data_IF_630373607291
#
_entry.id   IF_630373607291
#
_cell.length_a   1.000
_cell.length_b   1.000
_cell.length_c   1.000
_cell.angle_alpha   90.00
_cell.angle_beta   90.00
_cell.angle_gamma   90.00
#
_symmetry.space_group_name_H-M   'P 1'
#
loop_
_entity.id
_entity.type
_entity.pdbx_description
1 polymer ?
#
# COMPACT_ATOMS: atom_id res chain seq x y z
N UNK A 1 17.40 -18.08 -27.17
CA UNK A 1 16.50 -19.03 -26.05
C UNK A 1 15.08 -18.68 -26.16
N UNK A 2 13.76 -18.52 -26.71
CA UNK A 2 12.79 -17.68 -27.09
C UNK A 2 11.73 -18.03 -25.67
N UNK A 3 11.83 -17.31 -24.62
CA UNK A 3 10.87 -17.05 -23.39
C UNK A 3 9.45 -17.50 -23.82
N UNK A 4 8.68 -18.44 -24.26
CA UNK A 4 7.14 -18.51 -24.12
C UNK A 4 6.57 -17.99 -23.17
N UNK A 5 5.63 -16.84 -22.99
CA UNK A 5 4.75 -16.91 -22.03
C UNK A 5 4.03 -17.97 -21.32
N UNK A 6 4.10 -18.73 -20.23
CA UNK A 6 3.10 -19.74 -19.80
C UNK A 6 1.86 -19.02 -19.89
N UNK A 7 0.55 -19.17 -20.64
CA UNK A 7 -0.75 -18.28 -20.41
C UNK A 7 -1.35 -19.65 -19.26
N UNK A 8 -1.39 -18.76 -18.43
CA UNK A 8 -1.41 -19.20 -16.91
C UNK A 8 -3.59 -18.77 -17.00
N UNK A 9 -3.54 -19.62 -16.93
CA UNK A 9 -6.00 -19.69 -17.05
C UNK A 9 -6.32 -19.41 -16.37
N UNK A 10 -6.73 -17.74 -16.10
CA UNK A 10 -6.99 -17.00 -15.13
C UNK A 10 -8.62 -18.05 -14.67
N UNK A 11 -8.72 -18.86 -13.44
CA UNK A 11 -9.60 -19.39 -12.90
C UNK A 11 -10.54 -17.87 -11.80
N UNK A 12 -11.55 -17.97 -12.22
CA UNK A 12 -12.40 -17.10 -11.85
C UNK A 12 -12.73 -18.03 -9.89
N UNK A 13 -12.03 -17.25 -8.52
CA UNK A 13 -12.41 -17.55 -7.77
C UNK A 13 -13.45 -16.92 -6.89
N UNK A 14 -14.63 -18.04 -6.27
CA UNK A 14 -15.50 -17.88 -5.72
C UNK A 14 -15.12 -16.47 -4.50
N UNK A 15 -16.09 -15.98 -4.43
CA UNK A 15 -15.47 -14.73 -3.75
C UNK A 15 -16.27 -15.65 -1.76
N UNK A 16 -15.46 -15.98 -1.39
CA UNK A 16 -15.22 -16.85 0.16
C UNK A 16 -15.58 -15.54 0.92
N UNK A 17 -16.86 -14.79 1.05
CA UNK A 17 -17.19 -14.56 2.04
C UNK A 17 -17.65 -12.49 1.93
N UNK A 18 -17.28 -11.80 2.56
CA UNK A 18 -17.22 -10.41 2.63
C UNK A 18 -15.87 -9.87 2.61
N UNK A 19 -15.18 -10.15 1.55
CA UNK A 19 -13.76 -9.49 1.33
C UNK A 19 -13.29 -8.66 2.28
N UNK A 20 -13.91 -7.70 3.09
CA UNK A 20 -14.08 -6.74 3.86
C UNK A 20 -15.17 -6.67 4.73
N UNK A 21 -15.42 -7.75 5.69
CA UNK A 21 -16.54 -8.20 7.07
C UNK A 21 -16.08 -6.24 7.86
N UNK A 22 -16.82 -5.57 7.79
CA UNK A 22 -16.57 -4.21 8.59
C UNK A 22 -16.25 -2.79 7.43
N UNK A 23 -15.86 -3.02 6.58
CA UNK A 23 -15.95 -1.61 5.29
C UNK A 23 -17.18 -1.10 5.00
N UNK A 24 -17.76 -0.55 6.01
CA UNK A 24 -19.00 0.32 5.06
C UNK A 24 -18.48 1.18 4.28
N UNK A 25 -19.19 0.96 2.83
CA UNK A 25 -19.09 1.57 1.77
C UNK A 25 -19.56 3.06 1.88
N UNK A 26 -20.13 3.22 2.64
CA UNK A 26 -20.67 4.62 2.81
C UNK A 26 -19.73 5.75 3.48
N UNK A 27 -18.89 5.22 4.41
CA UNK A 27 -17.62 5.73 5.05
C UNK A 27 -16.35 5.84 3.89
N UNK A 28 -16.37 5.77 3.39
CA UNK A 28 -15.32 5.79 1.78
C UNK A 28 -15.20 7.16 1.79
N UNK A 29 -13.84 7.67 1.26
CA UNK A 29 -13.90 8.97 1.05
C UNK A 29 -14.40 9.13 -0.61
N UNK A 30 -14.41 8.45 -1.58
CA UNK A 30 -14.10 8.30 -3.06
C UNK A 30 -14.05 7.47 -3.64
N UNK A 31 -13.55 6.91 -4.58
CA UNK A 31 -13.13 5.90 -5.44
C UNK A 31 -12.45 4.91 -4.80
N UNK A 32 -11.93 3.61 -4.88
CA UNK A 32 -10.77 2.88 -4.37
C UNK A 32 -9.90 2.96 -6.05
N UNK A 33 -8.94 3.38 -6.39
CA UNK A 33 -8.39 3.39 -7.94
C UNK A 33 -6.99 2.76 -7.63
N UNK A 34 -6.43 2.94 -6.09
CA UNK A 34 -5.67 1.66 -6.32
C UNK A 34 -5.59 0.51 -4.85
N UNK A 35 -5.01 -0.79 -4.77
CA UNK A 35 -5.10 -1.44 -3.99
C UNK A 35 -3.79 -2.12 -3.89
N UNK A 36 -3.35 -2.50 -2.56
CA UNK A 36 -2.86 -3.55 -1.91
C UNK A 36 -2.83 -4.28 -0.63
N UNK A 37 -2.81 -5.31 -0.77
CA UNK A 37 -2.75 -6.60 -0.12
C UNK A 37 -1.74 -7.19 0.23
N UNK A 38 -1.26 -7.50 2.15
CA UNK A 38 -0.15 -8.51 2.68
C UNK A 38 -1.02 -9.44 3.49
N UNK A 39 -0.45 -10.81 3.25
CA UNK A 39 -1.31 -11.33 4.44
C UNK A 39 -0.44 -11.76 5.48
N UNK A 40 -0.34 -11.86 6.36
CA UNK A 40 0.97 -12.30 7.52
C UNK A 40 0.10 -13.72 8.58
N UNK A 41 1.09 -14.34 9.32
CA UNK A 41 0.39 -15.22 9.84
C UNK A 41 -0.82 -14.86 10.90
N UNK A 42 -0.77 -13.35 11.50
CA UNK A 42 -1.32 -12.38 12.61
C UNK A 42 -2.65 -11.60 11.58
N UNK A 43 -1.88 -10.86 10.91
CA UNK A 43 -2.99 -10.33 9.62
C UNK A 43 -3.17 -10.10 8.58
N UNK A 44 -4.79 -9.80 7.58
CA UNK A 44 -4.53 -9.34 6.47
C UNK A 44 -4.38 -7.91 6.51
N UNK A 45 -3.68 -7.10 5.82
CA UNK A 45 -3.66 -5.83 6.14
C UNK A 45 -3.51 -5.67 4.23
N UNK A 46 -5.08 -4.54 3.99
CA UNK A 46 -5.28 -3.99 3.43
C UNK A 46 -5.20 -2.62 3.19
N UNK A 47 -4.58 -1.89 1.96
CA UNK A 47 -4.71 -0.90 1.93
C UNK A 47 -4.59 -0.22 0.35
N UNK A 48 -5.96 0.91 0.73
CA UNK A 48 -7.06 1.38 -0.34
C UNK A 48 -6.38 3.00 -0.39
N UNK A 49 -5.97 3.03 -2.08
CA UNK A 49 -6.08 4.26 -2.27
C UNK A 49 -6.90 5.18 -2.97
N UNK A 50 -7.21 6.06 -2.80
CA UNK A 50 -8.51 7.03 -3.26
C UNK A 50 -8.04 7.69 -4.47
N UNK A 51 -9.15 8.07 -5.14
CA UNK A 51 -9.02 9.43 -6.40
C UNK A 51 -8.98 10.60 -5.19
N UNK A 52 -9.86 10.85 -4.22
CA UNK A 52 -9.54 12.12 -3.28
C UNK A 52 -8.10 12.31 -2.32
N UNK A 53 -7.52 11.00 -2.79
CA UNK A 53 -6.46 11.57 -2.24
C UNK A 53 -5.79 11.31 -0.98
N UNK A 54 -7.18 10.00 -0.18
CA UNK A 54 -6.93 10.12 0.60
C UNK A 54 -6.29 7.96 0.65
N UNK A 55 -5.35 7.58 2.14
CA UNK A 55 -5.10 6.06 2.04
C UNK A 55 -5.45 5.80 2.87
N UNK A 56 -5.90 4.67 3.17
CA UNK A 56 -7.37 3.30 4.21
C UNK A 56 -6.10 2.63 4.21
N UNK A 57 -5.59 2.12 5.67
CA UNK A 57 -5.09 0.66 5.96
C UNK A 57 -6.24 0.38 6.62
N UNK A 58 -6.46 -0.97 7.04
CA UNK A 58 -7.15 -2.12 7.39
C UNK A 58 -6.53 -2.63 7.90
N UNK A 59 -6.08 -3.37 9.15
CA UNK A 59 -5.50 -4.89 9.86
C UNK A 59 -6.90 -5.37 10.27
N UNK A 60 -7.09 -6.68 9.53
CA UNK A 60 -7.84 -7.82 9.66
C UNK A 60 -7.19 -9.01 10.62
N UNK A 61 -7.97 -9.47 11.82
CA UNK A 61 -7.23 -10.10 12.59
C UNK A 61 -7.26 -11.30 11.87
N UNK A 62 -6.76 -12.55 11.54
CA UNK A 62 -6.71 -13.75 10.84
C UNK A 62 -7.44 -15.15 12.04
N UNK A 63 -7.07 -14.88 13.56
CA UNK A 63 -7.32 -15.33 14.50
C UNK A 63 -9.15 -15.17 14.43
N UNK A 64 -9.39 -13.69 14.52
CA UNK A 64 -11.29 -13.16 14.79
C UNK A 64 -11.87 -13.19 14.04
N UNK A 65 -11.34 -12.94 12.66
CA UNK A 65 -11.68 -11.87 11.22
C UNK A 65 -12.45 -10.86 11.34
N UNK A 66 -12.04 -10.22 12.30
CA UNK A 66 -12.57 -8.65 12.93
C UNK A 66 -11.03 -7.93 12.15
N UNK A 67 -12.25 -6.76 11.74
CA UNK A 67 -11.30 -5.22 11.94
C UNK A 67 -10.64 -4.97 13.37
N UNK A 68 -9.17 -5.65 13.74
CA UNK A 68 -8.75 -4.77 14.81
C UNK A 68 -8.27 -2.88 14.92
N UNK A 69 -7.91 -2.45 13.76
CA UNK A 69 -7.75 -0.81 13.08
C UNK A 69 -7.87 -0.95 11.88
N UNK A 70 -8.41 0.76 11.76
CA UNK A 70 -8.52 1.10 10.49
C UNK A 70 -7.48 2.58 10.71
N UNK A 71 -7.14 3.05 10.23
CA UNK A 71 -6.00 4.25 10.20
C UNK A 71 -6.26 4.68 8.73
N UNK A 72 -6.15 6.23 8.66
CA UNK A 72 -6.02 7.12 7.50
C UNK A 72 -4.99 7.95 7.34
N UNK A 73 -4.32 7.95 6.31
CA UNK A 73 -3.50 9.08 5.50
C UNK A 73 -4.15 10.02 4.36
N UNK A 74 -4.22 11.46 4.17
CA UNK A 74 -4.42 12.45 3.34
C UNK A 74 -2.97 13.19 2.61
N UNK A 75 -3.26 12.84 1.59
CA UNK A 75 -2.56 13.40 0.28
C UNK A 75 -3.14 15.00 -0.69
N UNK A 76 -2.49 15.34 -1.23
CA UNK A 76 -2.68 16.68 -1.96
C UNK A 76 -2.95 15.52 -3.43
N UNK A 77 -4.08 15.59 -3.80
CA UNK A 77 -4.42 14.95 -5.27
C UNK A 77 -4.17 13.55 -4.95
N UNK A 78 -5.40 12.66 -6.03
CA UNK A 78 -5.21 11.37 -6.14
C UNK A 78 -4.15 10.85 -5.93
N UNK A 79 -4.11 9.31 -5.02
CA UNK A 79 -3.31 8.27 -4.79
C UNK A 79 -2.81 7.78 -6.42
N UNK A 80 -1.68 7.94 -6.83
CA UNK A 80 -0.76 7.23 -8.01
C UNK A 80 -0.30 6.13 -8.10
N UNK A 81 0.29 5.94 -6.29
CA UNK A 81 1.32 4.93 -6.61
C UNK A 81 0.72 4.39 -4.70
N UNK A 82 0.92 3.07 -4.58
CA UNK A 82 0.07 2.38 -3.86
C UNK A 82 0.87 1.15 -3.25
N UNK A 83 2.05 0.61 -2.98
CA UNK A 83 3.02 -0.40 -2.50
C UNK A 83 2.75 -0.60 -1.02
N UNK A 84 2.77 -1.90 -0.82
CA UNK A 84 3.58 -2.82 0.57
C UNK A 84 4.86 -3.11 0.31
N UNK A 85 5.58 -2.53 1.21
CA UNK A 85 6.95 -2.92 1.08
C UNK A 85 6.95 -3.39 2.62
N UNK A 86 7.21 -4.99 2.48
CA UNK A 86 6.81 -6.24 3.28
C UNK A 86 7.72 -6.00 4.44
N UNK A 87 7.95 -6.48 5.75
CA UNK A 87 8.72 -6.58 6.57
C UNK A 87 9.11 -8.08 7.41
N UNK A 88 9.80 -8.45 6.61
CA UNK A 88 9.61 -10.57 6.93
C UNK A 88 10.08 -10.28 8.22
N UNK A 89 9.10 -11.46 8.95
CA UNK A 89 9.35 -11.85 10.40
C UNK A 89 8.64 -10.79 11.11
N UNK A 90 8.03 -9.39 11.22
CA UNK A 90 7.56 -8.31 11.62
C UNK A 90 5.93 -8.16 11.10
N UNK A 91 4.82 -8.65 12.41
CA UNK A 91 3.77 -8.74 12.01
C UNK A 91 2.74 -7.64 12.40
N UNK A 92 4.01 -6.67 13.45
CA UNK A 92 3.37 -5.37 14.55
C UNK A 92 3.68 -4.43 13.54
N UNK A 93 3.72 -4.52 12.40
CA UNK A 93 4.16 -3.31 11.23
C UNK A 93 4.03 -3.54 9.95
N UNK A 94 3.86 -2.80 9.30
CA UNK A 94 3.77 -2.73 7.16
C UNK A 94 4.86 -1.27 7.15
N UNK A 95 5.31 -1.30 5.87
CA UNK A 95 5.89 -0.18 5.39
C UNK A 95 4.93 0.38 4.19
N UNK A 96 4.38 1.03 3.86
CA UNK A 96 3.98 1.73 2.61
C UNK A 96 4.69 2.64 1.30
N UNK A 97 5.00 2.40 0.55
CA UNK A 97 5.40 3.35 -0.29
C UNK A 97 3.88 4.30 -0.62
N UNK A 98 3.64 5.49 -1.04
CA UNK A 98 2.51 5.98 -1.24
C UNK A 98 3.03 7.23 -2.23
N UNK A 99 2.62 7.62 -3.35
CA UNK A 99 2.76 9.08 -4.12
C UNK A 99 1.14 9.21 -4.25
N UNK A 100 0.96 10.57 -4.42
CA UNK A 100 -0.02 11.39 -4.91
C UNK A 100 0.24 11.49 -6.48
N UNK A 101 -0.62 12.10 -7.75
CA UNK A 101 -0.37 12.39 -8.69
C UNK A 101 0.50 13.62 -8.65
N UNK A 102 0.62 14.29 -7.48
CA UNK A 102 1.20 15.48 -7.06
C UNK A 102 3.11 15.42 -6.83
N UNK A 103 3.33 14.22 -6.16
CA UNK A 103 4.40 13.66 -5.50
C UNK A 103 4.61 14.74 -4.06
N UNK A 104 5.69 14.18 -3.66
CA UNK A 104 6.86 13.43 -4.09
C UNK A 104 6.28 12.17 -3.30
N UNK A 105 6.74 10.66 -4.00
CA UNK A 105 6.50 9.83 -2.81
C UNK A 105 7.26 9.85 -1.96
N UNK A 106 6.63 9.47 -0.62
CA UNK A 106 6.91 8.96 0.52
C UNK A 106 6.68 7.47 0.95
N UNK A 107 7.80 6.97 2.10
CA UNK A 107 7.88 5.60 2.48
C UNK A 107 6.88 6.49 3.89
N UNK A 108 5.74 5.22 4.30
CA UNK A 108 4.93 5.51 5.92
C UNK A 108 4.73 4.34 6.41
N UNK A 109 5.51 4.26 7.13
CA UNK A 109 5.19 3.06 8.38
C UNK A 109 4.22 3.51 9.19
N UNK A 110 3.05 2.06 9.09
CA UNK A 110 1.77 1.77 10.15
C UNK A 110 2.95 1.07 11.19
N UNK A 111 2.75 1.11 12.25
CA UNK A 111 3.10 0.04 13.70
C UNK A 111 1.96 0.03 14.90
N UNK A 112 2.23 -0.94 15.27
CA UNK A 112 1.19 -1.49 16.85
C UNK A 112 2.08 -0.92 17.47
N UNK A 113 1.12 0.39 18.58
CA UNK A 113 1.24 1.10 19.35
C UNK A 113 2.25 0.30 20.37
N UNK A 114 3.14 0.78 21.22
CA UNK A 114 3.98 0.32 22.46
C UNK A 114 2.32 -0.82 23.75
N UNK A 115 1.02 0.18 23.75
CA UNK A 115 0.21 -0.20 24.70
C UNK A 115 -0.57 -1.57 24.10
N UNK A 116 -0.45 -1.69 22.55
CA UNK A 116 -1.03 -2.53 21.81
C UNK A 116 -2.41 -2.27 21.57
N UNK A 117 -2.98 -1.32 21.96
CA UNK A 117 -4.65 -0.11 21.51
C UNK A 117 -4.96 0.16 20.42
N UNK A 118 -3.84 -0.13 19.14
CA UNK A 118 -4.08 1.11 18.09
C UNK A 118 -2.86 0.91 17.37
N UNK A 119 -2.55 1.51 15.64
CA UNK A 119 -1.86 1.52 14.59
C UNK A 119 -1.38 2.83 14.26
N UNK A 120 -0.05 3.37 14.79
CA UNK A 120 0.26 4.59 14.58
C UNK A 120 0.97 4.69 13.37
N UNK A 121 0.95 5.90 12.11
CA UNK A 121 1.63 6.01 11.32
C UNK A 121 2.44 6.76 11.32
N UNK A 122 4.30 6.66 10.89
CA UNK A 122 5.16 7.04 11.28
C UNK A 122 5.94 7.57 9.63
N UNK A 123 6.24 8.55 9.53
CA UNK A 123 6.81 8.76 8.02
C UNK A 123 8.18 8.84 8.48
N UNK A 124 8.51 7.62 7.27
CA UNK A 124 9.97 7.09 7.49
C UNK A 124 10.80 7.96 6.18
N UNK A 125 10.89 8.05 5.19
CA UNK A 125 11.23 8.55 4.20
C UNK A 125 10.19 9.59 3.43
N UNK A 126 11.25 10.16 2.42
CA UNK A 126 10.59 11.40 1.27
C UNK A 126 11.93 11.11 0.13
N UNK A 127 10.95 10.78 -1.01
CA UNK A 127 11.68 10.88 -2.34
C UNK A 127 11.45 12.31 -2.93
N UNK A 128 12.43 13.17 -2.56
CA UNK A 128 12.64 14.29 -3.03
C UNK A 128 12.62 14.68 -4.43
N UNK A 129 13.34 13.48 -5.54
CA UNK A 129 13.58 13.87 -6.82
C UNK A 129 12.37 13.44 -7.45
N UNK A 130 11.23 13.24 -6.62
CA UNK A 130 9.81 12.91 -7.21
C UNK A 130 9.00 14.01 -7.11
N UNK A 131 9.28 14.85 -6.58
CA UNK A 131 8.92 16.18 -6.35
C UNK A 131 8.51 17.13 -7.38
N UNK A 132 6.98 17.02 -7.92
CA UNK A 132 6.86 18.24 -8.66
C UNK A 132 7.06 18.00 -10.15
N UNK A 133 8.26 17.48 -10.62
CA UNK A 133 8.43 17.25 -12.00
C UNK A 133 7.32 16.42 -13.25
N UNK A 134 6.94 15.58 -12.37
CA UNK A 134 5.99 15.05 -13.51
C UNK A 134 5.01 13.81 -12.41
N UNK A 135 4.24 13.59 -12.74
CA UNK A 135 2.64 12.44 -12.41
C UNK A 135 3.79 10.96 -11.93
N UNK A 136 4.04 10.94 -10.58
CA UNK A 136 4.45 9.47 -10.34
C UNK A 136 3.37 8.41 -10.97
N UNK A 137 3.60 7.66 -11.45
CA UNK A 137 3.11 6.97 -12.16
C UNK A 137 2.45 5.08 -11.60
N UNK A 138 3.62 4.77 -11.87
CA UNK A 138 4.34 3.72 -11.17
C UNK A 138 5.02 2.87 -10.39
N UNK A 139 5.17 2.10 -9.38
CA UNK A 139 6.05 1.66 -8.41
C UNK A 139 6.69 -0.09 -8.75
N UNK A 140 7.73 -0.65 -8.24
CA UNK A 140 7.75 -1.62 -8.27
C UNK A 140 9.01 -2.22 -6.95
N UNK A 141 8.55 -2.75 -6.01
CA UNK A 141 9.72 -3.26 -5.36
C UNK A 141 10.54 -4.91 -5.65
N UNK A 142 11.86 -4.43 -5.09
CA UNK A 142 12.53 -6.04 -4.98
C UNK A 142 13.51 -5.89 -3.81
N UNK A 143 14.05 -6.58 -3.51
CA UNK A 143 14.78 -7.30 -2.29
C UNK A 143 15.41 -6.00 -1.27
N UNK A 144 16.34 -5.01 -1.99
CA UNK A 144 16.46 -4.08 -1.76
C UNK A 144 16.33 -2.54 -2.69
N UNK A 145 15.17 -2.72 -3.47
CA UNK A 145 15.52 -1.69 -4.17
C UNK A 145 14.02 -1.49 -4.93
N UNK A 146 13.70 -0.31 -4.64
CA UNK A 146 12.12 0.78 -4.67
C UNK A 146 12.62 1.08 -6.22
N UNK A 147 11.94 0.80 -7.33
CA UNK A 147 11.80 1.99 -8.45
C UNK A 147 10.40 2.39 -8.34
N UNK A 148 10.73 3.57 -9.40
CA UNK A 148 9.39 4.69 -9.18
C UNK A 148 9.47 4.87 -10.70
N UNK A 149 8.09 5.27 -11.31
CA UNK A 149 8.23 5.71 -12.90
C UNK A 149 7.39 7.43 -12.85
N UNK A 150 8.41 7.67 -13.17
CA UNK A 150 6.93 9.53 -13.22
C UNK A 150 6.57 9.29 -15.29
N UNK A 151 5.90 9.72 -15.27
CA UNK A 151 5.17 10.52 -17.05
C UNK A 151 6.70 10.95 -17.57
N UNK A 152 7.32 11.68 -16.77
CA UNK A 152 8.36 12.04 -17.98
C UNK A 152 9.66 11.20 -18.48
N UNK A 153 9.45 9.73 -17.76
CA UNK A 153 10.61 9.12 -18.15
C UNK A 153 11.73 8.85 -17.22
N UNK A 154 11.65 9.61 -15.88
CA UNK A 154 13.09 9.44 -14.74
C UNK A 154 12.30 8.63 -13.85
N UNK A 155 13.63 7.50 -13.60
CA UNK A 155 12.96 6.68 -12.83
C UNK A 155 14.01 6.99 -11.92
N UNK A 156 13.73 7.02 -10.54
CA UNK A 156 14.34 6.69 -9.26
C UNK A 156 14.51 5.67 -8.52
N UNK A 157 15.45 4.91 -7.96
CA UNK A 157 15.77 3.73 -7.22
C UNK A 157 16.13 4.49 -6.21
N UNK A 158 15.27 3.58 -4.88
CA UNK A 158 15.55 3.66 -3.23
C UNK A 158 16.04 2.14 -2.57
N UNK A 159 17.36 2.35 -2.34
CA UNK A 159 17.86 1.33 -1.32
C UNK A 159 16.51 1.38 0.19
N UNK A 160 16.36 0.52 -0.02
CA UNK A 160 15.41 0.28 1.51
C UNK A 160 15.65 -1.05 2.14
N UNK A 161 15.93 -0.73 3.10
CA UNK A 161 16.45 -1.74 4.77
C UNK A 161 15.24 -1.64 5.41
N UNK A 162 15.02 -3.39 5.20
CA UNK A 162 13.53 -3.99 6.07
C UNK A 162 14.44 -4.27 7.42
#
# INVERSE_FOLDING_TARGET
MKFQPVSLDVEEIDSVGDIYPGLDLGDLPGSAIRSNCLQTSTYRWSVLGFDTGYVIVTALSMRTNFIEDRSKLKFSGAISVLLILQHIGREDKISVLVSSTLGPAAVWMLFLSPDKSHFEWKRMTVLEDTRGHDAVVCSASGHQLIAIGTYGGVSSTLKFSS
#
